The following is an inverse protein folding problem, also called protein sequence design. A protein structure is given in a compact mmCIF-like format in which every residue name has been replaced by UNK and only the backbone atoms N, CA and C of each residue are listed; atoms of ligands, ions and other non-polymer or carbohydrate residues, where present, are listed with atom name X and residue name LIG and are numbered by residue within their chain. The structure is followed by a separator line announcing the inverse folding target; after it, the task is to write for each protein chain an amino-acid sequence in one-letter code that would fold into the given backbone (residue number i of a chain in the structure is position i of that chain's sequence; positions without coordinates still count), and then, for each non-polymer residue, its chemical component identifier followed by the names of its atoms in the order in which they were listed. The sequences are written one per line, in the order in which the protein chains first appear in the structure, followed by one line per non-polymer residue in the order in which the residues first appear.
data_IF_907182910634
#
_entry.id   IF_907182910634
#
_cell.length_a   1.000
_cell.length_b   1.000
_cell.length_c   1.000
_cell.angle_alpha   90.00
_cell.angle_beta   90.00
_cell.angle_gamma   90.00
#
_symmetry.space_group_name_H-M   'P 1'
#
loop_
_entity.id
_entity.type
_entity.pdbx_description
1 polymer ?
#
# COMPACT_ATOMS: atom_id res chain seq x y z
N UNK A 1 -5.93 38.10 19.76
CA UNK A 1 -7.21 38.72 20.44
C UNK A 1 -7.53 37.22 21.12
N UNK A 2 -7.53 37.09 22.35
CA UNK A 2 -8.26 35.65 22.52
C UNK A 2 -9.19 35.75 22.68
N UNK A 3 -10.38 34.87 22.32
CA UNK A 3 -11.84 34.36 22.71
C UNK A 3 -11.81 34.01 24.24
N UNK A 4 -12.38 34.87 25.10
CA UNK A 4 -12.93 34.40 26.50
C UNK A 4 -14.05 33.41 26.37
N UNK A 5 -13.29 31.93 27.28
CA UNK A 5 -14.34 31.27 27.83
C UNK A 5 -14.43 29.80 27.35
N UNK A 6 -13.31 29.14 27.23
CA UNK A 6 -13.13 27.75 27.07
C UNK A 6 -12.03 27.09 27.69
N UNK A 7 -13.00 26.42 28.66
CA UNK A 7 -11.95 25.35 29.10
C UNK A 7 -11.27 24.45 28.73
N UNK A 8 -9.56 25.04 29.02
CA UNK A 8 -8.66 23.85 28.18
C UNK A 8 -8.60 22.36 28.01
N UNK A 9 -9.69 21.71 27.01
CA UNK A 9 -9.81 20.44 27.27
C UNK A 9 -8.79 19.89 26.63
N UNK A 10 -8.73 18.58 27.68
CA UNK A 10 -7.25 18.07 28.27
C UNK A 10 -7.26 16.84 26.60
N UNK A 11 -8.28 16.76 26.22
CA UNK A 11 -8.42 15.70 24.32
C UNK A 11 -7.89 16.80 23.92
N UNK A 12 -8.32 17.76 23.27
CA UNK A 12 -8.19 18.49 22.20
C UNK A 12 -6.05 18.89 22.80
N UNK A 13 -5.70 19.19 23.83
CA UNK A 13 -4.35 19.49 23.63
C UNK A 13 -3.22 18.46 22.94
N UNK A 14 -4.13 16.91 23.81
CA UNK A 14 -3.47 15.90 23.65
C UNK A 14 -3.57 15.50 22.03
N UNK A 15 -5.01 15.92 21.21
CA UNK A 15 -4.63 15.79 20.30
C UNK A 15 -3.87 16.43 19.20
N UNK A 16 -4.02 17.79 19.59
CA UNK A 16 -2.96 19.05 19.13
C UNK A 16 -1.02 18.12 19.13
N UNK A 17 -0.90 18.07 20.52
CA UNK A 17 0.40 17.14 20.10
C UNK A 17 0.60 16.12 19.40
N UNK A 18 -0.18 14.76 18.95
CA UNK A 18 -0.72 14.09 18.06
C UNK A 18 -0.07 14.31 17.20
N UNK A 19 -0.58 15.52 16.77
CA UNK A 19 -0.71 16.08 15.30
C UNK A 19 0.26 16.74 15.10
N UNK A 20 1.02 17.39 15.61
CA UNK A 20 2.39 18.00 16.03
C UNK A 20 3.49 17.06 15.82
N UNK A 21 3.51 16.20 16.78
CA UNK A 21 4.58 14.86 16.53
C UNK A 21 4.81 14.10 15.37
N UNK A 22 3.21 14.23 14.64
CA UNK A 22 2.87 13.06 13.21
C UNK A 22 3.19 13.93 12.00
N UNK A 23 3.32 15.63 12.49
CA UNK A 23 3.43 16.32 10.98
C UNK A 23 2.26 16.56 10.32
N UNK A 24 1.30 16.26 10.50
CA UNK A 24 -0.18 16.52 10.60
C UNK A 24 -0.63 17.93 10.61
N UNK A 25 -1.23 18.34 9.30
CA UNK A 25 -2.17 19.10 8.93
C UNK A 25 -3.39 18.96 8.92
N UNK A 26 -4.11 19.93 9.36
CA UNK A 26 -5.63 20.28 9.75
C UNK A 26 -6.79 20.66 8.45
N UNK A 27 -7.25 20.06 7.89
CA UNK A 27 -7.98 20.19 6.24
C UNK A 27 -9.12 20.98 6.39
N UNK A 28 -9.73 21.27 7.23
CA UNK A 28 -11.07 21.46 7.94
C UNK A 28 -11.05 23.01 8.08
N UNK A 29 -12.11 23.29 7.17
CA UNK A 29 -12.38 25.45 7.26
C UNK A 29 -13.23 25.46 8.79
N UNK A 30 -12.18 26.24 9.50
CA UNK A 30 -13.28 26.35 10.82
C UNK A 30 -14.55 26.73 10.74
N UNK A 31 -15.26 27.70 10.06
CA UNK A 31 -16.34 27.92 9.54
C UNK A 31 -17.37 27.27 9.02
N UNK A 32 -16.88 26.18 9.01
CA UNK A 32 -18.16 25.03 8.22
C UNK A 32 -18.11 24.23 9.27
N UNK A 33 -19.90 23.92 10.46
CA UNK A 33 -19.71 22.61 10.81
C UNK A 33 -20.05 21.49 10.42
N UNK A 34 -19.42 20.57 11.15
CA UNK A 34 -19.44 19.00 10.83
C UNK A 34 -20.33 18.37 11.69
N UNK A 35 -20.97 18.92 12.57
CA UNK A 35 -22.06 18.69 13.76
C UNK A 35 -23.27 19.63 13.85
N UNK A 36 -24.13 19.26 13.40
CA UNK A 36 -25.81 20.38 14.58
C UNK A 36 -26.27 19.44 15.30
N UNK A 37 -26.83 19.98 16.20
CA UNK A 37 -28.16 19.64 16.82
C UNK A 37 -28.86 20.64 17.47
N UNK A 38 -30.51 20.71 17.66
CA UNK A 38 -31.43 21.68 17.75
C UNK A 38 -29.89 23.06 17.23
N UNK A 39 -30.38 24.34 18.31
CA UNK A 39 -29.25 25.50 18.06
C UNK A 39 -28.39 25.12 18.60
N UNK A 40 -27.56 24.17 18.42
CA UNK A 40 -26.02 23.79 18.81
C UNK A 40 -25.40 23.55 17.07
N UNK A 41 -24.57 24.18 16.77
CA UNK A 41 -23.14 24.01 15.71
C UNK A 41 -22.07 23.21 16.26
N UNK A 42 -20.67 22.71 15.89
CA UNK A 42 -19.43 22.54 16.05
C UNK A 42 -18.43 22.08 14.58
N UNK A 43 -17.45 21.92 15.38
CA UNK A 43 -16.46 21.17 14.74
C UNK A 43 -15.84 20.06 15.46
N UNK A 44 -16.53 19.15 14.58
CA UNK A 44 -15.99 17.80 15.72
C UNK A 44 -15.35 16.92 14.84
N UNK A 45 -15.82 16.40 13.25
CA UNK A 45 -15.17 15.36 12.59
C UNK A 45 -14.28 16.43 11.92
N UNK A 46 -12.66 15.76 12.76
CA UNK A 46 -11.60 16.86 11.66
C UNK A 46 -11.38 15.73 10.90
N UNK A 47 -10.42 16.61 9.91
CA UNK A 47 -9.64 16.07 8.90
C UNK A 47 -8.67 16.51 8.53
N UNK A 48 -7.35 15.51 8.85
CA UNK A 48 -5.89 15.49 8.87
C UNK A 48 -5.13 14.56 7.74
N UNK A 49 -3.98 15.74 7.03
CA UNK A 49 -3.37 14.68 6.39
C UNK A 49 -2.02 15.15 6.26
N UNK A 50 -1.05 14.30 5.90
CA UNK A 50 0.10 14.08 5.63
C UNK A 50 1.02 14.84 5.07
N UNK A 51 2.00 15.03 5.14
CA UNK A 51 2.79 16.65 4.04
C UNK A 51 3.29 15.72 2.69
N UNK A 52 3.26 14.40 2.48
CA UNK A 52 3.28 13.72 1.39
C UNK A 52 1.90 13.73 0.20
N UNK A 53 0.63 13.91 0.87
CA UNK A 53 -0.45 13.87 0.41
C UNK A 53 -0.97 15.21 -0.05
N UNK A 54 -0.60 16.00 0.94
CA UNK A 54 -1.12 17.46 0.75
C UNK A 54 -0.90 18.18 -0.68
N UNK A 55 0.33 17.94 -1.68
CA UNK A 55 0.37 18.04 -2.94
C UNK A 55 -0.94 17.14 -3.51
N UNK A 56 -1.14 16.00 -3.02
CA UNK A 56 -2.43 15.78 -3.50
C UNK A 56 -4.02 15.87 -3.42
N UNK A 57 -3.84 16.68 -2.51
CA UNK A 57 -5.05 17.02 -2.22
C UNK A 57 -5.69 17.74 -3.17
N UNK A 58 -7.14 17.39 -4.18
CA UNK A 58 -8.16 17.96 -4.98
C UNK A 58 -8.94 18.72 -4.31
N UNK A 59 -9.35 18.29 -2.71
CA UNK A 59 -10.89 18.60 -2.74
C UNK A 59 -10.87 18.52 -0.91
N UNK A 60 -11.48 18.98 -0.14
CA UNK A 60 -11.71 18.76 1.11
C UNK A 60 -12.54 19.51 1.47
N UNK A 61 -14.21 19.41 1.76
CA UNK A 61 -15.23 20.29 2.00
C UNK A 61 -16.40 19.03 2.58
N UNK A 62 -17.40 20.01 3.17
CA UNK A 62 -18.55 19.65 3.04
C UNK A 62 -19.68 19.60 2.29
N UNK A 63 -19.73 17.88 2.20
CA UNK A 63 -20.79 17.00 1.01
C UNK A 63 -22.09 17.32 1.19
N UNK A 64 -22.95 18.10 0.16
CA UNK A 64 -24.24 18.93 0.04
C UNK A 64 -24.72 17.93 -0.92
N UNK A 65 -25.97 17.12 -0.32
CA UNK A 65 -27.00 16.44 -1.22
C UNK A 65 -26.52 14.65 -0.74
N UNK A 66 -25.67 14.46 0.39
CA UNK A 66 -25.56 12.77 0.83
C UNK A 66 -26.73 12.71 1.49
N UNK A 67 -27.05 11.28 1.36
CA UNK A 67 -27.54 11.42 2.51
C UNK A 67 -26.78 11.05 4.41
N UNK A 68 -27.47 11.73 5.09
CA UNK A 68 -26.38 11.77 6.02
C UNK A 68 -27.25 11.11 7.74
N UNK A 69 -25.85 11.18 8.65
CA UNK A 69 -27.41 11.15 10.26
C UNK A 69 -27.94 12.79 10.40
N UNK A 70 -28.50 12.88 11.01
CA UNK A 70 -29.93 13.79 11.14
C UNK A 70 -28.83 15.10 11.97
N UNK A 71 -27.38 14.70 12.44
CA UNK A 71 -26.82 15.25 13.39
C UNK A 71 -25.60 15.69 12.97
N UNK A 72 -24.78 14.91 11.71
CA UNK A 72 -23.40 14.97 11.29
C UNK A 72 -23.24 15.40 9.88
N UNK A 73 -22.65 16.08 9.49
CA UNK A 73 -22.49 16.21 7.95
C UNK A 73 -21.34 16.00 7.43
N UNK A 74 -21.40 15.16 5.99
CA UNK A 74 -20.21 14.66 5.53
C UNK A 74 -19.60 15.30 4.87
N UNK A 75 -18.07 14.75 5.20
CA UNK A 75 -17.50 15.89 4.44
C UNK A 75 -16.60 15.13 3.15
N UNK A 76 -16.17 15.46 2.11
CA UNK A 76 -16.04 15.15 0.91
C UNK A 76 -14.27 15.23 0.88
N UNK A 77 -13.24 14.52 1.21
CA UNK A 77 -12.12 14.65 0.66
C UNK A 77 -11.83 14.05 -0.45
N UNK A 78 -10.66 14.14 -1.69
CA UNK A 78 -10.32 13.98 -2.86
C UNK A 78 -8.76 14.07 -3.01
N UNK A 79 -8.43 12.93 -3.17
CA UNK A 79 -6.72 12.79 -3.31
C UNK A 79 -6.70 12.57 -4.90
N UNK A 80 -5.67 13.17 -5.76
CA UNK A 80 -5.36 12.52 -6.60
C UNK A 80 -3.95 11.70 -6.66
N UNK A 81 -5.09 10.54 -7.03
CA UNK A 81 -3.45 9.40 -6.57
C UNK A 81 -3.43 8.75 -8.16
N UNK A 82 -2.51 8.80 -8.63
CA UNK A 82 -2.09 8.16 -9.84
C UNK A 82 -1.21 7.16 -9.40
N UNK A 83 -2.00 5.54 -9.66
CA UNK A 83 -2.08 4.44 -9.41
C UNK A 83 -0.85 3.88 -10.53
N UNK A 84 0.23 3.63 -10.42
CA UNK A 84 0.96 2.95 -11.52
C UNK A 84 0.45 1.56 -11.52
N UNK A 85 0.27 1.20 -12.89
CA UNK A 85 -0.25 0.10 -13.43
C UNK A 85 0.77 -1.07 -12.81
N UNK A 86 0.34 -2.28 -12.31
CA UNK A 86 1.16 -2.64 -11.77
C UNK A 86 1.84 -3.64 -12.37
N UNK A 87 3.08 -3.97 -12.97
CA UNK A 87 3.83 -4.51 -13.60
C UNK A 87 3.54 -5.97 -13.07
N UNK A 88 2.77 -6.79 -13.59
CA UNK A 88 2.36 -7.99 -13.44
C UNK A 88 3.87 -8.72 -13.51
N UNK A 89 4.81 -8.94 -12.43
CA UNK A 89 5.97 -10.31 -12.46
C UNK A 89 5.63 -11.19 -12.75
N UNK A 90 6.63 -11.88 -13.46
CA UNK A 90 6.53 -12.59 -14.39
C UNK A 90 6.85 -14.09 -13.01
N UNK A 91 5.90 -15.14 -13.05
CA UNK A 91 5.84 -16.08 -12.39
C UNK A 91 5.96 -17.26 -12.75
N UNK A 92 6.66 -18.17 -12.33
CA UNK A 92 6.55 -19.74 -12.30
C UNK A 92 5.28 -20.63 -12.08
N UNK A 93 4.84 -20.92 -12.83
CA UNK A 93 3.80 -22.34 -12.50
C UNK A 93 3.79 -23.33 -12.04
N UNK A 94 4.32 -23.54 -10.76
CA UNK A 94 4.61 -24.32 -9.70
C UNK A 94 4.05 -25.57 -9.89
N UNK A 95 2.82 -25.34 -10.21
CA UNK A 95 1.69 -26.68 -10.00
C UNK A 95 1.76 -27.39 -11.45
N UNK A 96 2.53 -26.52 -12.46
CA UNK A 96 2.63 -27.33 -13.66
C UNK A 96 3.82 -27.85 -13.60
N UNK A 97 4.86 -27.83 -12.97
CA UNK A 97 6.21 -28.15 -13.31
C UNK A 97 5.83 -29.97 -13.60
N UNK A 98 6.67 -30.35 -14.13
CA UNK A 98 7.34 -31.75 -14.68
C UNK A 98 8.33 -32.11 -13.49
N UNK A 99 8.00 -33.18 -12.18
CA UNK A 99 9.07 -32.92 -11.54
C UNK A 99 9.67 -34.58 -11.77
N UNK A 100 9.11 -35.10 -12.79
CA UNK A 100 9.65 -36.37 -13.39
C UNK A 100 11.73 -35.77 -14.11
N UNK A 101 11.16 -35.01 -14.52
CA UNK A 101 11.99 -33.93 -15.61
C UNK A 101 12.98 -32.53 -14.95
N UNK A 102 12.48 -32.53 -14.06
CA UNK A 102 13.29 -31.62 -12.59
C UNK A 102 14.18 -32.89 -11.89
N UNK A 103 13.35 -33.72 -11.25
CA UNK A 103 14.46 -34.21 -11.02
C UNK A 103 15.81 -35.03 -11.41
N UNK A 104 14.96 -35.68 -13.19
CA UNK A 104 15.88 -36.17 -13.62
C UNK A 104 17.44 -34.84 -13.85
N UNK A 105 16.85 -33.79 -13.90
CA UNK A 105 18.01 -33.01 -14.64
C UNK A 105 19.02 -33.00 -13.59
N UNK A 106 18.63 -32.75 -12.23
CA UNK A 106 19.14 -32.13 -11.05
C UNK A 106 20.30 -33.64 -10.89
N UNK A 107 19.67 -34.67 -11.09
CA UNK A 107 20.19 -35.93 -10.85
C UNK A 107 21.73 -36.52 -11.76
N UNK A 108 21.07 -36.00 -12.78
CA UNK A 108 22.25 -36.11 -13.96
C UNK A 108 23.55 -35.19 -13.69
N UNK A 109 23.36 -33.90 -13.05
CA UNK A 109 24.50 -33.02 -13.11
C UNK A 109 24.53 -33.22 -12.02
N UNK A 110 24.14 -33.60 -10.81
CA UNK A 110 24.42 -33.54 -9.46
C UNK A 110 25.68 -34.42 -9.44
N UNK A 111 26.84 -33.14 -9.01
CA UNK A 111 28.07 -34.09 -8.71
C UNK A 111 28.70 -33.88 -7.29
N UNK A 112 28.67 -35.08 -6.47
CA UNK A 112 29.30 -35.32 -5.12
C UNK A 112 30.40 -34.71 -4.72
N UNK A 113 30.63 -33.60 -4.18
CA UNK A 113 31.74 -33.14 -3.75
C UNK A 113 32.18 -33.44 -2.47
N UNK A 114 33.43 -33.99 -2.20
CA UNK A 114 33.51 -33.98 -0.64
C UNK A 114 34.46 -32.98 0.00
N UNK A 115 33.57 -32.11 0.88
CA UNK A 115 34.02 -30.96 1.28
C UNK A 115 34.85 -30.86 2.85
N UNK A 116 34.84 -32.42 3.33
CA UNK A 116 35.43 -32.24 4.72
C UNK A 116 36.37 -31.27 5.29
N UNK A 117 37.11 -30.99 4.05
CA UNK A 117 38.96 -30.42 4.17
C UNK A 117 38.77 -28.93 2.98
N UNK A 118 37.29 -28.53 3.30
CA UNK A 118 36.69 -27.34 2.04
C UNK A 118 37.48 -25.90 3.36
N UNK A 119 37.64 -25.15 2.82
CA UNK A 119 37.36 -23.71 3.07
C UNK A 119 36.38 -22.84 2.78
N UNK A 120 36.18 -22.12 3.60
CA UNK A 120 34.62 -20.99 3.33
C UNK A 120 34.74 -20.53 1.71
N UNK A 121 36.00 -20.12 0.96
CA UNK A 121 35.51 -19.88 -0.36
C UNK A 121 34.93 -20.99 -1.33
N UNK A 122 35.66 -22.04 -0.95
CA UNK A 122 35.45 -23.51 -1.82
C UNK A 122 34.26 -23.87 -1.61
N UNK A 123 33.11 -23.68 -0.11
CA UNK A 123 32.22 -24.02 0.22
C UNK A 123 31.03 -23.00 -0.51
N UNK A 124 31.25 -21.71 -0.69
CA UNK A 124 30.59 -20.82 -1.55
C UNK A 124 30.30 -21.03 -2.58
N UNK A 125 31.75 -21.57 -3.29
CA UNK A 125 31.56 -21.52 -4.57
C UNK A 125 30.62 -22.76 -5.24
N UNK A 126 30.76 -24.34 -4.32
CA UNK A 126 29.63 -25.27 -3.96
C UNK A 126 28.84 -25.07 -3.92
N UNK A 127 28.01 -24.09 -3.27
CA UNK A 127 26.67 -23.40 -2.90
C UNK A 127 26.32 -22.88 -4.26
N UNK A 128 27.09 -21.81 -4.82
CA UNK A 128 27.00 -21.45 -6.41
C UNK A 128 26.58 -22.17 -7.25
N UNK A 129 27.65 -23.11 -7.63
CA UNK A 129 26.63 -24.34 -8.63
C UNK A 129 25.69 -25.14 -8.16
N UNK A 130 24.91 -25.21 -7.05
CA UNK A 130 23.97 -26.03 -6.68
C UNK A 130 22.87 -25.52 -7.04
N UNK A 131 22.76 -24.12 -6.77
CA UNK A 131 22.22 -23.12 -6.93
C UNK A 131 21.69 -22.76 -8.28
N UNK A 132 22.75 -22.43 -9.29
CA UNK A 132 22.69 -22.96 -10.39
C UNK A 132 21.93 -23.63 -11.60
N UNK A 133 22.58 -24.87 -10.78
CA UNK A 133 21.61 -26.15 -11.51
C UNK A 133 20.81 -26.45 -11.11
N UNK A 134 20.28 -26.30 -9.76
CA UNK A 134 18.32 -26.25 -9.61
C UNK A 134 17.78 -24.48 -10.23
N UNK A 135 18.53 -24.29 -10.16
CA UNK A 135 17.71 -23.00 -11.24
C UNK A 135 17.72 -23.21 -12.58
N UNK A 136 18.77 -23.68 -13.13
CA UNK A 136 18.97 -24.35 -14.45
C UNK A 136 17.64 -25.63 -14.57
N UNK A 137 17.39 -26.48 -13.49
CA UNK A 137 16.28 -27.18 -13.93
C UNK A 137 15.18 -27.06 -13.42
N UNK A 138 14.75 -25.79 -12.76
CA UNK A 138 13.94 -25.23 -12.66
C UNK A 138 12.97 -24.82 -14.38
N UNK A 139 14.15 -23.82 -14.55
CA UNK A 139 13.85 -23.42 -16.06
C UNK A 139 13.33 -24.43 -17.23
N UNK A 140 13.72 -25.30 -17.15
CA UNK A 140 13.56 -26.69 -18.13
C UNK A 140 12.54 -27.31 -17.91
N UNK A 141 12.13 -27.45 -16.58
CA UNK A 141 10.96 -28.06 -15.96
C UNK A 141 9.69 -27.42 -15.80
N UNK A 142 9.70 -26.11 -14.96
CA UNK A 142 8.40 -25.50 -14.57
C UNK A 142 8.35 -24.13 -16.02
N UNK A 143 7.05 -23.87 -16.24
CA UNK A 143 6.62 -23.28 -17.49
C UNK A 143 6.34 -21.51 -16.60
N UNK A 144 6.78 -20.78 -17.14
CA UNK A 144 5.64 -19.52 -17.07
C UNK A 144 4.37 -19.83 -16.42
N UNK A 145 3.60 -19.38 -15.78
CA UNK A 145 2.11 -18.46 -15.63
C UNK A 145 2.11 -18.36 -16.63
N UNK A 146 0.91 -17.77 -16.94
CA UNK A 146 -0.18 -17.07 -17.93
C UNK A 146 -0.28 -15.87 -17.50
N UNK A 147 -0.04 -14.42 -17.97
CA UNK A 147 -0.73 -13.45 -17.38
C UNK A 147 -2.07 -13.45 -16.98
N UNK A 148 -2.19 -12.82 -15.56
CA UNK A 148 -3.60 -12.31 -15.32
C UNK A 148 -4.15 -11.57 -16.48
N UNK A 149 -5.85 -11.73 -16.60
CA UNK A 149 -6.36 -10.75 -17.30
C UNK A 149 -6.53 -9.30 -16.29
N UNK A 150 -6.05 -8.05 -16.46
CA UNK A 150 -6.37 -7.03 -15.22
C UNK A 150 -7.64 -7.18 -15.40
N UNK A 151 -8.21 -6.76 -14.28
CA UNK A 151 -9.69 -6.62 -13.72
C UNK A 151 -10.40 -5.30 -13.86
N UNK A 152 -9.62 -3.94 -14.18
CA UNK A 152 -9.62 -2.83 -14.38
C UNK A 152 -9.37 -2.52 -15.92
N UNK A 153 -10.63 -2.26 -16.90
CA UNK A 153 -10.75 -1.28 -17.86
C UNK A 153 -9.75 -0.24 -18.07
N UNK A 154 -8.45 -0.03 -18.91
CA UNK A 154 -7.96 1.57 -19.12
C UNK A 154 -9.15 2.22 -19.20
N UNK A 155 -9.48 3.46 -18.20
CA UNK A 155 -10.18 4.57 -18.47
C UNK A 155 -10.66 4.98 -19.88
N UNK A 156 -11.95 4.69 -19.97
CA UNK A 156 -12.84 5.22 -21.23
C UNK A 156 -12.27 6.93 -20.25
N UNK A 157 -12.07 7.93 -21.40
CA UNK A 157 -12.03 9.44 -21.00
C UNK A 157 -13.47 9.78 -21.11
N UNK A 158 -13.98 9.96 -20.04
CA UNK A 158 -15.18 11.08 -19.92
C UNK A 158 -14.98 12.42 -20.46
N UNK A 159 -16.29 12.83 -21.45
CA UNK A 159 -16.17 14.04 -22.28
C UNK A 159 -16.04 14.56 -21.27
N UNK A 160 -15.30 16.37 -21.34
CA UNK A 160 -15.66 17.51 -20.88
C UNK A 160 -16.77 17.99 -20.40
#
# INVERSE_FOLDING_TARGET
MGRIGTKVDKEAEQLLEITDEQDLELLNEEEEATWSRNDQSSVIDLIFISPCLTSRLVRCERAYGIEHSPDHFPIRTVLGINTPIPTQQKRRNWKATDNKKLIQTIEQRLEASDLSEAGPPQIAAQCRTLLDLVQSAIELSTPWAKPSRPTCPLGETLPV
#
